data_IF_518341048292
#
_entry.id   IF_518341048292
#
_cell.length_a   1.000
_cell.length_b   1.000
_cell.length_c   1.000
_cell.angle_alpha   90.00
_cell.angle_beta   90.00
_cell.angle_gamma   90.00
#
_symmetry.space_group_name_H-M   'P 1'
#
loop_
_entity.id
_entity.type
_entity.pdbx_description
1 polymer ?
#
# COMPACT_ATOMS: atom_id res chain seq x y z
N UNK A 1 -0.49 17.07 -14.60
CA UNK A 1 -0.57 18.11 -13.37
C UNK A 1 -0.10 17.74 -11.87
N UNK A 2 1.29 17.57 -12.20
CA UNK A 2 2.00 17.13 -10.70
C UNK A 2 1.43 18.75 -9.97
N UNK A 3 0.72 17.94 -8.59
CA UNK A 3 0.34 18.94 -7.29
C UNK A 3 2.13 19.08 -6.81
N UNK A 4 2.33 20.42 -6.47
CA UNK A 4 3.23 20.73 -5.19
C UNK A 4 2.01 20.03 -4.15
N UNK A 5 2.45 19.10 -3.37
CA UNK A 5 2.36 18.94 -2.38
C UNK A 5 2.81 19.89 -1.45
N UNK A 6 2.05 20.80 -0.41
CA UNK A 6 2.86 21.29 0.59
C UNK A 6 3.41 20.15 1.54
N UNK A 7 4.85 19.98 1.81
CA UNK A 7 5.87 19.62 2.28
C UNK A 7 5.87 18.83 3.60
N UNK A 8 4.69 19.70 3.92
CA UNK A 8 4.66 19.51 5.92
C UNK A 8 3.26 19.26 6.60
N UNK A 9 2.38 18.88 5.43
CA UNK A 9 0.93 17.64 5.86
C UNK A 9 1.63 16.25 6.33
N UNK A 10 0.59 15.46 6.80
CA UNK A 10 0.63 14.51 7.01
C UNK A 10 1.14 13.05 5.80
N UNK A 11 1.59 12.53 5.72
CA UNK A 11 1.29 11.58 4.66
C UNK A 11 1.91 10.42 4.90
N UNK A 12 0.90 9.89 4.40
CA UNK A 12 0.64 7.71 4.33
C UNK A 12 0.32 7.67 2.92
N UNK A 13 0.52 5.98 2.59
CA UNK A 13 0.34 5.45 1.62
C UNK A 13 -0.04 4.24 1.90
N UNK A 14 -1.27 3.53 1.40
CA UNK A 14 -1.35 2.08 2.26
C UNK A 14 -1.87 1.12 0.24
N UNK A 15 -0.89 0.43 -0.37
CA UNK A 15 -0.91 -0.32 -1.03
C UNK A 15 -0.61 -1.87 -1.34
N UNK A 16 -1.68 -2.41 -1.96
CA UNK A 16 -1.37 -4.11 -2.17
C UNK A 16 -0.77 -3.94 -3.87
N UNK A 17 0.10 -4.57 -3.16
CA UNK A 17 1.25 -5.52 -4.48
C UNK A 17 1.40 -6.46 -5.06
N UNK A 18 0.81 -6.91 -5.82
CA UNK A 18 1.63 -8.46 -6.48
C UNK A 18 2.18 -8.93 -7.25
N UNK A 19 3.32 -9.44 -6.83
CA UNK A 19 4.22 -9.92 -8.05
C UNK A 19 4.19 -11.23 -8.43
N UNK A 20 4.60 -11.56 -9.53
CA UNK A 20 4.04 -12.77 -10.27
C UNK A 20 5.92 -13.37 -11.29
N UNK A 21 6.13 -14.68 -11.16
CA UNK A 21 7.17 -14.74 -12.50
C UNK A 21 6.21 -15.35 -13.57
N UNK A 22 4.69 -16.08 -13.53
CA UNK A 22 4.14 -16.66 -14.07
C UNK A 22 2.92 -16.02 -14.73
N UNK A 23 2.58 -14.77 -14.31
CA UNK A 23 1.39 -13.81 -14.74
C UNK A 23 1.90 -12.86 -15.01
N UNK A 24 1.35 -11.89 -16.18
CA UNK A 24 1.00 -10.36 -16.23
C UNK A 24 0.48 -9.64 -15.81
N UNK A 25 1.59 -8.30 -15.42
CA UNK A 25 0.00 -7.23 -14.85
C UNK A 25 -0.90 -6.97 -15.77
N UNK A 26 -1.17 -7.08 -16.37
CA UNK A 26 -2.77 -7.19 -17.11
C UNK A 26 -3.41 -8.47 -16.88
N UNK A 27 -2.83 -9.98 -16.68
CA UNK A 27 -3.69 -10.72 -16.38
C UNK A 27 -4.19 -10.95 -14.61
N UNK A 28 -3.18 -10.18 -14.14
CA UNK A 28 -3.39 -9.71 -12.18
C UNK A 28 -4.93 -8.99 -12.74
N UNK A 29 -4.97 -8.07 -13.22
CA UNK A 29 -6.03 -7.01 -13.27
C UNK A 29 -6.74 -7.46 -13.57
N UNK A 30 -7.03 -8.42 -14.75
CA UNK A 30 -8.56 -9.08 -15.01
C UNK A 30 -8.84 -9.54 -14.12
N UNK A 31 -8.35 -10.32 -13.15
CA UNK A 31 -8.38 -11.54 -12.42
C UNK A 31 -9.18 -10.28 -11.12
N UNK A 32 -8.28 -9.14 -11.05
CA UNK A 32 -8.92 -8.45 -9.37
C UNK A 32 -10.08 -7.17 -10.61
N UNK A 33 -10.27 -7.27 -11.41
CA UNK A 33 -11.32 -6.81 -11.92
C UNK A 33 -10.75 -4.85 -11.85
N UNK A 34 -9.58 -4.78 -11.94
CA UNK A 34 -9.14 -3.56 -11.89
C UNK A 34 -7.51 -3.31 -12.52
N UNK A 35 -7.83 -2.24 -13.38
CA UNK A 35 -6.26 -2.06 -13.90
C UNK A 35 -5.46 -1.65 -12.36
N UNK A 36 -3.71 -1.89 -13.17
CA UNK A 36 -2.88 -1.34 -12.32
C UNK A 36 -2.64 0.18 -11.96
N UNK A 37 -2.94 0.70 -10.48
CA UNK A 37 -2.72 2.18 -11.11
C UNK A 37 -0.98 2.57 -10.93
N UNK A 38 -0.22 1.59 -11.02
CA UNK A 38 1.19 1.97 -11.49
C UNK A 38 1.51 1.25 -12.74
N UNK A 39 1.06 1.92 -13.60
CA UNK A 39 1.62 1.41 -14.68
C UNK A 39 3.24 1.24 -15.22
N UNK A 40 4.07 2.37 -14.24
CA UNK A 40 5.53 2.15 -14.69
C UNK A 40 6.71 0.77 -14.08
N UNK A 41 5.45 -0.17 -13.05
CA UNK A 41 5.98 -1.44 -12.43
C UNK A 41 5.50 -2.56 -13.46
N UNK A 42 6.42 -2.81 -14.43
CA UNK A 42 6.25 -4.00 -15.57
C UNK A 42 5.95 -5.11 -14.73
N UNK A 43 6.34 -5.84 -13.92
CA UNK A 43 6.19 -7.03 -13.32
C UNK A 43 5.69 -6.84 -12.32
N UNK A 44 4.70 -6.17 -11.64
CA UNK A 44 4.17 -5.54 -10.79
C UNK A 44 2.82 -4.99 -10.36
N UNK A 45 2.03 -5.69 -10.46
CA UNK A 45 0.12 -4.89 -10.17
C UNK A 45 0.40 -4.36 -8.91
N UNK A 46 0.17 -3.30 -9.00
CA UNK A 46 -0.02 -2.07 -7.99
C UNK A 46 -1.63 -1.83 -7.92
N UNK A 47 -2.19 -1.78 -6.37
CA UNK A 47 -3.15 -0.34 -6.47
C UNK A 47 -2.93 0.14 -4.78
N UNK A 48 -3.44 1.38 -5.21
CA UNK A 48 -3.48 1.95 -4.03
C UNK A 48 -5.01 2.14 -3.61
N UNK A 49 -4.69 1.87 -2.12
CA UNK A 49 -6.27 1.38 -1.61
C UNK A 49 -6.79 2.60 -0.75
N UNK A 50 -5.80 3.51 -0.66
CA UNK A 50 -6.62 4.59 -0.46
C UNK A 50 -5.85 5.86 -1.32
N UNK A 51 -6.65 6.59 -2.12
CA UNK A 51 -6.36 7.63 -3.21
C UNK A 51 -5.63 9.05 -2.32
N UNK A 52 -6.32 9.22 -1.09
CA UNK A 52 -6.17 10.76 -0.44
C UNK A 52 -4.66 10.81 0.75
N UNK A 53 -3.62 10.69 0.16
CA UNK A 53 -2.75 10.21 0.76
C UNK A 53 -2.19 11.90 2.08
N UNK A 54 -3.26 12.45 2.48
CA UNK A 54 -2.94 13.41 3.55
C UNK A 54 -3.80 12.82 4.57
N UNK A 55 -4.50 11.80 4.67
CA UNK A 55 -5.27 10.92 5.73
C UNK A 55 -4.37 9.90 6.40
N UNK A 56 -4.46 10.14 7.50
CA UNK A 56 -3.17 9.00 8.33
C UNK A 56 -3.61 7.49 8.28
N UNK A 57 -2.78 7.04 8.61
CA UNK A 57 -2.16 5.76 8.33
C UNK A 57 -3.35 5.15 8.74
N UNK A 58 -3.48 5.16 9.98
CA UNK A 58 -4.71 3.90 10.68
C UNK A 58 -6.29 4.51 10.61
N UNK A 59 -6.28 5.57 9.85
CA UNK A 59 -7.65 5.73 8.91
C UNK A 59 -7.46 5.39 7.83
N UNK A 60 -6.82 4.96 7.07
CA UNK A 60 -6.69 4.30 5.73
C UNK A 60 -7.10 2.21 5.87
N UNK A 61 -6.32 2.12 6.83
CA UNK A 61 -6.56 0.59 7.52
C UNK A 61 -7.72 0.27 7.43
N UNK A 62 -9.09 0.52 7.50
CA UNK A 62 -10.72 0.23 7.22
C UNK A 62 -11.07 0.32 5.60
N UNK A 63 -10.35 0.69 4.99
CA UNK A 63 -10.70 0.86 3.52
C UNK A 63 -9.59 -0.65 2.99
N UNK A 64 -8.28 -0.54 3.51
CA UNK A 64 -7.41 -2.37 3.07
C UNK A 64 -8.06 -3.19 3.79
N UNK A 65 -8.91 -3.25 4.42
CA UNK A 65 -9.48 -4.29 5.16
C UNK A 65 -10.79 -4.59 3.83
N UNK A 66 -11.64 -3.83 3.91
CA UNK A 66 -12.86 -4.12 3.11
C UNK A 66 -12.39 -4.39 1.59
N UNK A 67 -10.82 -3.81 1.50
CA UNK A 67 -10.65 -4.24 -0.20
C UNK A 67 -10.53 -5.76 -0.52
N UNK A 68 -9.61 -6.06 0.43
CA UNK A 68 -9.26 -7.43 0.95
C UNK A 68 -10.35 -8.60 0.95
N UNK A 69 -11.17 -7.84 1.57
CA UNK A 69 -12.16 -8.91 2.13
C UNK A 69 -12.81 -8.78 1.11
N UNK A 70 -13.29 -8.43 0.47
CA UNK A 70 -14.04 -8.16 -1.03
C UNK A 70 -13.29 -8.63 -1.95
N UNK A 71 -12.30 -9.02 -2.36
CA UNK A 71 -11.58 -9.50 -2.87
C UNK A 71 -10.76 -10.39 -2.43
N UNK A 72 -10.75 -11.38 -1.40
CA UNK A 72 -10.66 -12.50 -0.94
C UNK A 72 -10.09 -13.86 -1.42
N UNK A 73 -11.49 -13.85 -1.95
CA UNK A 73 -11.58 -14.98 -3.19
C UNK A 73 -10.32 -15.74 -4.43
N UNK A 74 -10.71 -14.31 -4.86
CA UNK A 74 -9.16 -14.06 -6.04
C UNK A 74 -7.83 -13.98 -5.72
N UNK A 75 -7.89 -13.56 -4.45
CA UNK A 75 -6.08 -13.23 -3.94
C UNK A 75 -6.28 -14.73 -3.21
N UNK A 76 -6.78 -15.54 -2.34
CA UNK A 76 -6.92 -16.77 -2.51
C UNK A 76 -6.36 -17.82 -3.81
N UNK A 77 -6.82 -17.77 -4.82
CA UNK A 77 -6.07 -18.35 -5.85
C UNK A 77 -4.96 -18.13 -6.59
N UNK A 78 -4.71 -16.66 -6.10
CA UNK A 78 -3.49 -15.77 -6.87
C UNK A 78 -2.10 -16.24 -5.71
N UNK A 79 -2.25 -16.59 -4.74
CA UNK A 79 -1.82 -16.71 -3.63
C UNK A 79 -0.33 -17.86 -3.84
N UNK A 80 -0.73 -19.10 -4.29
CA UNK A 80 0.19 -20.06 -4.39
C UNK A 80 1.37 -19.69 -6.06
N UNK A 81 0.95 -18.64 -6.92
CA UNK A 81 1.72 -18.12 -7.68
C UNK A 81 2.19 -16.99 -7.90
N UNK A 82 1.66 -16.39 -6.63
CA UNK A 82 2.50 -15.05 -6.60
C UNK A 82 2.46 -14.69 -5.30
N UNK A 83 3.53 -13.20 -5.35
CA UNK A 83 3.84 -12.84 -4.07
C UNK A 83 2.82 -11.61 -3.70
N UNK A 84 2.30 -11.45 -2.64
CA UNK A 84 1.23 -10.22 -2.35
C UNK A 84 1.87 -9.89 -1.34
N UNK A 85 1.92 -8.69 -1.14
CA UNK A 85 3.02 -7.43 -0.17
C UNK A 85 1.33 -6.46 -0.06
N UNK A 86 1.35 -6.25 1.26
CA UNK A 86 0.91 -5.27 1.83
C UNK A 86 1.51 -4.12 2.20
N UNK A 87 1.97 -3.09 1.28
CA UNK A 87 2.76 -1.76 1.24
C UNK A 87 1.90 -0.91 2.06
N UNK A 88 2.80 -0.49 3.53
CA UNK A 88 2.00 0.72 4.02
C UNK A 88 3.71 1.41 4.16
N UNK A 89 3.28 3.03 3.77
CA UNK A 89 4.41 3.97 3.90
C UNK A 89 3.71 5.18 4.54
N UNK A 90 4.38 5.57 5.59
CA UNK A 90 3.81 7.07 6.28
C UNK A 90 5.32 7.98 7.00
N UNK A 91 4.93 9.02 7.01
CA UNK A 91 6.26 10.22 8.18
C UNK A 91 5.40 10.27 9.52
N UNK A 92 6.31 9.53 10.19
CA UNK A 92 5.67 9.21 11.83
C UNK A 92 5.61 10.94 12.52
N UNK A 93 4.73 10.93 13.05
CA UNK A 93 4.06 12.31 13.60
C UNK A 93 5.09 12.58 14.82
N UNK A 94 5.81 11.63 15.64
CA UNK A 94 6.30 11.61 16.60
C UNK A 94 7.13 10.52 16.82
N UNK A 95 8.16 10.07 17.86
CA UNK A 95 8.88 9.35 17.52
C UNK A 95 8.53 7.89 18.15
N UNK A 96 7.18 7.73 18.63
CA UNK A 96 6.64 6.51 18.77
C UNK A 96 5.55 6.18 18.72
N UNK A 97 5.34 6.83 16.92
CA UNK A 97 4.05 6.89 15.95
C UNK A 97 3.72 4.96 15.65
N UNK A 98 3.01 4.88 15.79
CA UNK A 98 2.24 3.73 15.65
C UNK A 98 1.26 3.07 14.52
N UNK A 99 1.31 1.75 14.04
CA UNK A 99 -0.04 1.39 13.43
C UNK A 99 -0.55 0.20 14.21
N UNK A 100 -2.01 0.11 14.02
CA UNK A 100 -3.06 -0.60 14.59
C UNK A 100 -3.75 -1.64 13.60
N UNK A 101 -3.06 -2.67 13.35
CA UNK A 101 -4.08 -3.76 12.80
C UNK A 101 -5.16 -4.10 13.61
N UNK A 102 -6.33 -4.29 13.01
CA UNK A 102 -7.03 -5.10 13.30
C UNK A 102 -7.18 -7.06 13.45
N UNK A 103 -7.69 -7.73 14.32
CA UNK A 103 -7.08 -8.89 14.26
C UNK A 103 -8.55 -9.43 12.78
N UNK A 104 -9.34 -8.96 12.24
CA UNK A 104 -9.89 -9.18 11.11
C UNK A 104 -8.94 -8.95 9.86
N UNK A 105 -8.02 -8.10 9.97
CA UNK A 105 -7.75 -7.51 8.90
C UNK A 105 -5.78 -8.56 9.09
N UNK A 106 -5.45 -9.07 9.98
CA UNK A 106 -4.36 -10.00 10.55
C UNK A 106 -5.05 -11.38 10.15
N UNK A 107 -6.33 -11.67 10.27
CA UNK A 107 -6.66 -13.39 9.99
C UNK A 107 -6.46 -13.26 8.41
N UNK A 108 -7.14 -12.09 7.65
CA UNK A 108 -7.60 -12.03 5.98
C UNK A 108 -6.00 -11.44 5.33
N UNK A 109 -4.89 -11.51 6.07
CA UNK A 109 -3.73 -11.12 5.50
C UNK A 109 -2.82 -12.57 5.55
N UNK A 110 -3.04 -13.33 6.91
CA UNK A 110 -2.72 -14.65 6.79
C UNK A 110 -3.60 -15.48 6.54
N UNK A 111 -4.71 -15.75 5.44
CA UNK A 111 -5.67 -16.49 4.30
C UNK A 111 -4.77 -16.13 3.06
N UNK A 112 -4.13 -15.55 2.84
CA UNK A 112 -3.45 -14.67 1.36
C UNK A 112 -1.68 -14.92 1.42
N UNK A 113 -1.37 -15.08 2.53
CA UNK A 113 -0.05 -15.53 2.85
C UNK A 113 0.68 -13.97 2.59
N UNK A 114 -0.05 -12.81 2.99
CA UNK A 114 0.98 -11.80 2.09
C UNK A 114 1.58 -11.07 3.45
N UNK A 115 3.09 -10.65 2.96
CA UNK A 115 3.64 -9.84 3.27
C UNK A 115 3.14 -8.51 3.49
N UNK A 116 3.98 -7.83 5.33
CA UNK A 116 3.59 -6.64 4.99
C UNK A 116 4.78 -5.90 5.33
N UNK A 117 4.91 -4.74 4.32
CA UNK A 117 5.95 -4.07 3.93
C UNK A 117 5.85 -2.51 4.92
N UNK A 118 6.31 -2.28 6.30
CA UNK A 118 6.40 -1.11 6.48
C UNK A 118 7.58 -0.36 6.33
N UNK A 119 7.23 0.84 5.56
CA UNK A 119 7.78 1.98 5.03
C UNK A 119 7.80 3.30 5.72
N UNK A 120 8.82 3.94 6.35
CA UNK A 120 8.74 5.45 7.19
C UNK A 120 9.81 6.04 6.65
N UNK A 121 9.08 7.25 6.05
CA UNK A 121 9.99 8.14 5.83
C UNK A 121 10.05 9.25 6.72
N UNK A 122 11.13 9.57 7.23
CA UNK A 122 11.95 10.84 8.06
C UNK A 122 12.44 11.98 7.53
N UNK A 123 12.32 12.98 7.25
CA UNK A 123 12.89 13.89 6.50
C UNK A 123 14.50 14.55 7.06
N UNK A 124 15.26 14.11 6.81
CA UNK A 124 16.63 14.50 7.46
C UNK A 124 16.66 16.03 7.19
N UNK A 125 17.00 16.38 8.62
CA UNK A 125 17.29 18.07 8.67
C UNK A 125 18.04 18.42 7.62
N UNK A 126 19.20 18.02 7.00
CA UNK A 126 19.57 18.91 5.44
C UNK A 126 18.73 19.19 4.12
N UNK A 127 17.69 18.76 4.67
CA UNK A 127 16.96 19.28 3.33
C UNK A 127 16.27 20.88 3.75
N UNK A 128 16.77 21.26 4.25
CA UNK A 128 16.25 23.00 4.61
C UNK A 128 17.46 23.73 3.76
N UNK A 129 17.20 24.67 2.79
CA UNK A 129 17.99 25.55 2.25
C UNK A 129 18.44 25.99 3.04
N UNK A 130 19.85 26.67 3.54
CA UNK A 130 20.27 27.52 4.16
C UNK A 130 19.61 29.01 4.26
N UNK A 131 18.74 29.19 5.14
CA UNK A 131 17.93 30.58 5.33
C UNK A 131 19.14 31.79 4.97
N UNK A 132 19.25 32.24 3.74
CA UNK A 132 19.77 33.42 3.80
C UNK A 132 19.28 34.43 4.48
#
# INVERSE_FOLDING_TARGET
MTGKHDDNGPWAKSALRIESAVLSVEEIGRRMGQASTDAKAPNCWIVDLEPDDSLPLNDQLPAVERFIAAKIDVLEELAPACEIDLFLGWHPEAGQDGIVFQPSLIKLLGRIGAVVTLDTYTRSEDDDPPND
#
